data_IF_065629172233
#
_entry.id   IF_065629172233
#
_cell.length_a   1.000
_cell.length_b   1.000
_cell.length_c   1.000
_cell.angle_alpha   90.00
_cell.angle_beta   90.00
_cell.angle_gamma   90.00
#
_symmetry.space_group_name_H-M   'P 1'
#
loop_
_entity.id
_entity.type
_entity.pdbx_description
1 polymer ?
#
# COMPACT_ATOMS: atom_id res chain seq x y z
N UNK A 1 30.02 19.34 -9.63
CA UNK A 1 29.05 18.60 -9.00
C UNK A 1 28.79 17.65 -10.14
N UNK A 2 28.60 16.18 -9.58
CA UNK A 2 28.39 14.93 -10.33
C UNK A 2 27.07 14.40 -9.68
N UNK A 3 26.33 14.59 -11.38
CA UNK A 3 25.06 14.07 -11.28
C UNK A 3 25.16 12.45 -11.64
N UNK A 4 25.66 12.06 -10.12
CA UNK A 4 24.55 10.66 -10.14
C UNK A 4 23.20 10.00 -11.05
N UNK A 5 23.54 9.25 -12.31
CA UNK A 5 21.74 9.39 -12.53
C UNK A 5 22.00 7.79 -11.84
N UNK A 6 21.09 7.90 -10.93
CA UNK A 6 20.71 6.77 -10.31
C UNK A 6 19.50 6.27 -11.24
N UNK A 7 20.14 4.92 -11.79
CA UNK A 7 18.74 4.04 -12.41
C UNK A 7 17.43 4.20 -11.76
N UNK A 8 16.24 4.52 -12.03
CA UNK A 8 15.24 4.36 -11.59
C UNK A 8 14.71 3.05 -11.97
N UNK A 9 14.31 2.35 -10.88
CA UNK A 9 13.82 0.74 -11.05
C UNK A 9 12.85 1.11 -11.94
N UNK A 10 12.94 -0.02 -12.93
CA UNK A 10 11.50 0.22 -14.28
C UNK A 10 10.13 0.02 -13.10
N UNK A 11 9.18 1.47 -13.10
CA UNK A 11 7.91 1.40 -12.65
C UNK A 11 7.03 0.51 -13.10
N UNK A 12 7.41 -0.84 -12.51
CA UNK A 12 6.35 -1.77 -11.68
C UNK A 12 5.08 -1.29 -11.78
N UNK A 13 4.27 -1.59 -13.07
CA UNK A 13 2.67 -1.21 -12.36
C UNK A 13 2.16 -2.09 -11.16
N UNK A 14 0.98 -1.50 -10.94
CA UNK A 14 0.17 -2.43 -9.97
C UNK A 14 -0.18 -3.65 -10.31
N UNK A 15 -0.17 -3.98 -11.87
CA UNK A 15 -0.02 -5.20 -12.11
C UNK A 15 1.03 -6.20 -12.49
N UNK A 16 1.91 -5.63 -12.58
CA UNK A 16 2.99 -6.42 -12.33
C UNK A 16 3.57 -6.76 -10.89
N UNK A 17 3.28 -5.95 -9.81
CA UNK A 17 3.42 -6.11 -8.53
C UNK A 17 2.29 -7.11 -7.97
N UNK A 18 0.91 -7.04 -8.11
CA UNK A 18 0.02 -8.24 -8.35
C UNK A 18 0.30 -9.56 -8.55
N UNK A 19 0.88 -9.22 -10.10
CA UNK A 19 1.18 -10.50 -10.60
C UNK A 19 2.46 -11.36 -9.88
N UNK A 20 3.59 -10.18 -9.47
CA UNK A 20 4.67 -10.89 -8.40
C UNK A 20 4.07 -11.68 -6.85
N UNK A 21 3.63 -10.57 -6.58
CA UNK A 21 2.96 -11.17 -4.98
C UNK A 21 1.88 -12.58 -5.54
N UNK A 22 1.11 -13.11 -6.32
CA UNK A 22 0.29 -13.64 -6.58
C UNK A 22 1.04 -15.04 -7.06
N UNK A 23 2.06 -15.12 -7.88
CA UNK A 23 3.41 -16.06 -7.88
C UNK A 23 3.91 -16.26 -7.11
N UNK A 24 4.06 -15.50 -5.72
CA UNK A 24 4.71 -16.12 -4.58
C UNK A 24 3.66 -16.64 -3.37
N UNK A 25 2.01 -16.21 -4.21
CA UNK A 25 1.34 -17.08 -3.07
C UNK A 25 0.65 -15.96 -2.44
N UNK A 26 0.83 -14.92 -2.28
CA UNK A 26 0.47 -14.02 -1.59
C UNK A 26 -0.67 -12.66 -1.39
N UNK A 27 -1.55 -13.44 -0.98
CA UNK A 27 -3.37 -12.63 -1.06
C UNK A 27 -2.73 -11.56 -1.04
N UNK A 28 -2.77 -10.47 -1.89
CA UNK A 28 -2.45 -9.01 -1.85
C UNK A 28 -4.01 -8.16 -2.68
N UNK A 29 -4.34 -7.16 -1.57
CA UNK A 29 -5.45 -6.21 -1.71
C UNK A 29 -4.69 -4.96 -2.24
N UNK A 30 -4.58 -4.15 -2.99
CA UNK A 30 -3.96 -2.97 -3.20
C UNK A 30 -5.57 -1.85 -3.11
N UNK A 31 -5.49 -0.26 -2.43
CA UNK A 31 -6.34 0.50 -2.39
C UNK A 31 -5.41 1.24 -2.66
N UNK A 32 -6.12 1.94 -3.64
CA UNK A 32 -6.19 3.59 -4.65
C UNK A 32 -7.23 4.19 -4.30
N UNK A 33 -8.14 3.97 -4.44
CA UNK A 33 -9.10 4.50 -4.16
C UNK A 33 -10.40 4.95 -2.64
N UNK A 34 -11.00 5.66 -2.73
CA UNK A 34 -12.41 5.21 -1.81
C UNK A 34 -13.25 4.50 -1.56
N UNK A 35 -13.51 3.76 -2.86
CA UNK A 35 -14.09 2.64 -3.25
C UNK A 35 -13.59 1.31 -2.78
N UNK A 36 -12.59 1.12 -3.12
CA UNK A 36 -11.75 0.43 -2.65
C UNK A 36 -11.60 -0.20 -1.52
N UNK A 37 -11.29 0.90 -0.53
CA UNK A 37 -11.29 1.41 0.61
C UNK A 37 -12.62 0.71 1.40
N UNK A 38 -13.79 1.07 0.79
CA UNK A 38 -15.20 0.84 1.28
C UNK A 38 -15.28 -0.70 1.04
N UNK A 39 -14.51 -1.08 0.20
CA UNK A 39 -15.14 -2.81 -0.54
C UNK A 39 -14.10 -3.18 0.89
N UNK A 40 -12.85 -2.94 0.65
CA UNK A 40 -12.28 -4.06 1.58
C UNK A 40 -12.58 -3.86 3.31
N UNK A 41 -13.02 -2.27 3.58
CA UNK A 41 -14.12 -2.96 4.84
C UNK A 41 -15.26 -3.24 5.48
N UNK A 42 -15.91 -3.56 4.04
CA UNK A 42 -16.89 -4.92 4.01
C UNK A 42 -16.48 -6.07 3.90
N UNK A 43 -15.67 -6.86 2.94
CA UNK A 43 -15.03 -7.81 2.87
C UNK A 43 -14.57 -8.19 4.43
N UNK A 44 -13.56 -7.19 5.50
CA UNK A 44 -13.02 -7.11 6.63
C UNK A 44 -14.20 -7.66 7.71
N UNK A 45 -15.08 -6.70 7.63
CA UNK A 45 -16.38 -6.97 8.60
C UNK A 45 -17.30 -8.26 8.29
N UNK A 46 -17.51 -8.53 7.14
CA UNK A 46 -18.05 -10.14 6.78
C UNK A 46 -16.77 -10.86 6.84
N UNK A 47 -15.70 -10.86 7.67
CA UNK A 47 -14.77 -11.89 8.07
C UNK A 47 -14.42 -12.48 6.33
N UNK A 48 -14.83 -12.36 5.13
CA UNK A 48 -14.13 -12.63 4.28
C UNK A 48 -12.72 -11.95 3.72
N UNK A 49 -11.92 -12.22 5.05
CA UNK A 49 -10.51 -12.07 5.25
C UNK A 49 -9.29 -12.97 4.88
N UNK A 50 -9.92 -14.43 4.54
CA UNK A 50 -8.76 -15.54 4.82
C UNK A 50 -8.14 -15.68 3.35
N UNK A 51 -8.50 -14.70 2.66
CA UNK A 51 -7.36 -14.85 1.47
C UNK A 51 -6.78 -13.22 1.47
N UNK A 52 -6.75 -12.85 2.30
CA UNK A 52 -5.72 -11.25 2.33
C UNK A 52 -4.42 -11.34 3.17
N UNK A 53 -3.38 -11.49 2.49
CA UNK A 53 -2.32 -11.65 3.80
C UNK A 53 -1.65 -10.40 3.34
N UNK A 54 -1.49 -9.67 2.78
CA UNK A 54 -1.55 -8.27 2.23
C UNK A 54 -2.43 -7.16 1.73
N UNK A 55 -2.50 -5.58 2.65
CA UNK A 55 -3.17 -4.41 2.29
C UNK A 55 -2.09 -3.40 1.94
N UNK A 56 -2.62 -3.18 0.42
CA UNK A 56 -0.98 -1.97 -0.02
C UNK A 56 -1.92 -0.97 -0.53
N UNK A 57 -1.59 0.06 0.35
CA UNK A 57 -2.26 1.43 0.04
C UNK A 57 -1.21 2.17 -0.87
N UNK A 58 -2.14 3.01 -1.49
CA UNK A 58 -1.38 3.42 -2.60
C UNK A 58 -1.56 5.16 -2.64
N UNK A 59 -0.46 5.98 -2.15
CA UNK A 59 -0.77 7.38 -1.91
C UNK A 59 -0.61 8.14 -3.29
N UNK A 60 -0.53 9.14 -3.20
CA UNK A 60 -1.59 10.32 -2.57
C UNK A 60 -3.08 10.18 -2.47
N UNK A 61 -3.87 9.44 -3.43
CA UNK A 61 -5.08 9.12 -3.74
C UNK A 61 -5.68 8.92 -2.80
N UNK A 62 -5.47 8.39 -1.77
CA UNK A 62 -6.11 8.71 -0.40
C UNK A 62 -5.79 9.40 0.74
N UNK A 63 -6.65 10.19 1.32
CA UNK A 63 -6.75 10.73 2.27
C UNK A 63 -6.84 10.33 4.01
N UNK A 64 -6.04 10.61 5.12
CA UNK A 64 -6.22 10.28 6.74
C UNK A 64 -7.43 9.38 6.72
N UNK A 65 -8.58 10.58 6.65
CA UNK A 65 -9.96 9.81 7.21
C UNK A 65 -10.45 8.89 6.60
N UNK A 66 -10.11 8.53 5.13
CA UNK A 66 -10.29 7.27 4.47
C UNK A 66 -9.43 6.27 4.69
N UNK A 67 -7.94 6.35 5.01
CA UNK A 67 -6.92 4.69 5.36
C UNK A 67 -6.87 4.92 6.78
N UNK A 68 -7.43 5.57 7.84
CA UNK A 68 -7.90 5.44 9.18
C UNK A 68 -8.71 4.31 9.49
N UNK A 69 -9.98 3.96 8.89
CA UNK A 69 -10.62 2.57 8.92
C UNK A 69 -9.85 1.76 9.08
N UNK A 70 -9.34 1.78 7.66
CA UNK A 70 -8.57 0.77 6.72
C UNK A 70 -7.65 -0.12 7.28
N UNK A 71 -6.75 0.75 8.08
CA UNK A 71 -5.60 0.40 8.75
C UNK A 71 -6.37 0.12 10.28
N UNK A 72 -6.92 0.44 10.95
CA UNK A 72 -7.64 0.07 12.19
C UNK A 72 -8.13 -1.27 12.07
N UNK A 73 -8.87 -1.70 10.94
CA UNK A 73 -9.94 -3.11 10.55
C UNK A 73 -8.67 -3.83 10.43
N UNK A 74 -7.32 -3.53 9.81
CA UNK A 74 -6.52 -4.32 9.22
C UNK A 74 -5.64 -4.83 9.88
N UNK A 75 -5.16 -3.66 11.33
CA UNK A 75 -4.64 -4.03 12.74
C UNK A 75 -5.11 -5.26 13.63
N UNK A 76 -6.98 -5.00 13.94
CA UNK A 76 -7.86 -6.08 14.08
C UNK A 76 -7.90 -7.46 13.48
N UNK A 77 -7.63 -7.24 12.13
CA UNK A 77 -7.61 -8.39 11.66
C UNK A 77 -6.48 -9.41 11.69
N UNK A 78 -5.36 -8.52 11.84
CA UNK A 78 -4.10 -8.75 11.68
C UNK A 78 -3.48 -9.13 10.26
N UNK A 79 -4.27 -8.01 9.37
CA UNK A 79 -3.32 -8.07 8.26
C UNK A 79 -2.51 -7.18 8.20
N UNK A 80 -0.96 -7.33 7.55
CA UNK A 80 -0.28 -6.26 7.33
C UNK A 80 -0.63 -5.20 6.62
N UNK A 81 0.19 -3.87 6.68
CA UNK A 81 -0.31 -2.74 5.59
C UNK A 81 0.75 -2.13 4.89
N UNK A 82 1.01 -1.77 3.77
CA UNK A 82 1.89 -2.01 3.50
C UNK A 82 1.64 -0.40 2.32
N UNK A 83 2.11 0.67 2.84
CA UNK A 83 1.97 2.05 1.95
C UNK A 83 3.19 2.47 0.74
N UNK A 84 2.63 2.55 -0.40
CA UNK A 84 3.43 2.76 -1.52
C UNK A 84 3.55 4.35 -1.70
N UNK A 85 4.42 4.98 -1.18
CA UNK A 85 4.46 6.45 -1.53
C UNK A 85 5.30 7.88 -2.19
N UNK A 86 4.93 7.99 -3.13
CA UNK A 86 5.70 9.30 -3.72
C UNK A 86 6.83 9.42 -3.19
N UNK A 87 7.97 9.82 -3.42
CA UNK A 87 8.92 10.49 -2.80
C UNK A 87 8.45 11.62 -2.47
N UNK A 88 7.85 12.88 -3.22
CA UNK A 88 7.77 14.41 -2.96
C UNK A 88 6.58 13.99 -2.17
N UNK A 89 5.82 13.03 -1.74
CA UNK A 89 4.60 13.35 -0.75
C UNK A 89 5.02 12.17 0.52
N UNK A 90 6.20 11.89 0.89
CA UNK A 90 6.36 11.41 1.94
C UNK A 90 6.52 12.27 3.20
N UNK A 91 6.76 13.67 3.06
CA UNK A 91 6.39 14.43 4.16
C UNK A 91 4.99 14.97 4.27
N UNK A 92 3.82 14.57 3.73
CA UNK A 92 2.26 14.46 4.04
C UNK A 92 2.02 13.11 4.35
N UNK A 93 2.76 12.57 4.63
CA UNK A 93 2.18 10.91 5.26
C UNK A 93 2.60 11.72 6.77
N UNK A 94 0.98 11.63 7.45
CA UNK A 94 0.48 11.29 8.90
C UNK A 94 1.04 10.06 9.63
N UNK A 95 2.61 10.47 10.38
CA UNK A 95 3.25 9.40 11.50
C UNK A 95 1.97 8.78 12.14
N UNK A 96 0.71 9.43 12.20
CA UNK A 96 0.09 8.54 13.03
C UNK A 96 -0.49 8.06 12.82
N UNK A 97 -0.61 7.46 11.26
CA UNK A 97 -1.69 6.58 10.76
C UNK A 97 -0.49 4.62 11.12
N UNK A 98 -1.25 4.14 11.89
CA UNK A 98 -0.10 2.51 12.04
C UNK A 98 0.03 1.60 11.62
N UNK A 99 0.32 1.98 9.96
CA UNK A 99 0.76 1.56 8.71
C UNK A 99 2.05 0.25 9.50
N UNK A 100 1.96 -1.07 8.88
CA UNK A 100 3.10 -1.54 8.96
C UNK A 100 4.22 -1.53 8.55
N UNK A 101 4.15 -0.89 7.48
CA UNK A 101 5.35 -0.75 6.42
C UNK A 101 5.35 0.14 5.36
N UNK A 102 6.43 0.97 4.91
CA UNK A 102 6.76 1.60 3.87
C UNK A 102 7.65 1.71 2.73
N UNK A 103 7.22 2.11 1.45
CA UNK A 103 7.76 2.00 0.46
C UNK A 103 7.62 3.61 -0.27
N UNK A 104 8.98 3.72 -0.88
CA UNK A 104 9.01 4.75 -1.51
C UNK A 104 9.26 4.95 -2.67
N UNK A 105 7.97 5.52 -4.04
CA UNK A 105 8.23 5.43 -5.29
C UNK A 105 8.82 6.90 -5.90
N UNK A 106 9.47 6.65 -7.04
CA UNK A 106 10.34 5.46 -7.51
C UNK A 106 11.57 4.71 -5.96
N UNK A 107 11.45 3.43 -6.74
CA UNK A 107 12.47 2.84 -5.85
C UNK A 107 13.98 2.96 -6.39
N UNK A 108 15.08 3.67 -6.09
CA UNK A 108 16.36 3.98 -6.33
C UNK A 108 17.24 2.76 -6.21
N UNK A 109 18.10 2.20 -7.40
CA UNK A 109 18.91 1.15 -6.93
C UNK A 109 20.19 1.92 -6.72
N UNK A 110 20.80 1.87 -5.60
CA UNK A 110 22.25 2.15 -5.23
C UNK A 110 23.30 1.26 -6.75
#
# INVERSE_FOLDING_TARGET
MISQKYSVSQNMLRNDTSAFLNREGIGSVFVSSPEEATALLKSVDNGSTKHIDLVILELPNLRKHQLQPVVDKCILAKIPTLAIVPLDNVGDLEVSLKITELITSPVYED
#
